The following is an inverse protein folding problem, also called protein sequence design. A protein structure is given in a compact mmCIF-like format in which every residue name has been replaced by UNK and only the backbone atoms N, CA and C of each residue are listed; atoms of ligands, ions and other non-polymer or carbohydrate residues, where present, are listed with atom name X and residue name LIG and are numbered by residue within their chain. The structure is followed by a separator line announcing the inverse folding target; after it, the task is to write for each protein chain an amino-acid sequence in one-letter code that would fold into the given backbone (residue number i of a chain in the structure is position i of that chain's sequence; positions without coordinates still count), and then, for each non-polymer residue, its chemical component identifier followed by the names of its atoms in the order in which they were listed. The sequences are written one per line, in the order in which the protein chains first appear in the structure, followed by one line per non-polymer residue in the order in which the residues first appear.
data_IF_110475391844
#
_entry.id   IF_110475391844
#
_cell.length_a   1.000
_cell.length_b   1.000
_cell.length_c   1.000
_cell.angle_alpha   90.00
_cell.angle_beta   90.00
_cell.angle_gamma   90.00
#
_symmetry.space_group_name_H-M   'P 1'
#
loop_
_entity.id
_entity.type
_entity.pdbx_description
1 polymer ?
#
# COMPACT_ATOMS: atom_id res chain seq x y z
N UNK A 1 9.32 -18.03 -14.80
CA UNK A 1 9.34 -16.88 -14.09
C UNK A 1 8.31 -16.80 -13.53
N UNK A 2 7.97 -18.09 -13.17
CA UNK A 2 6.45 -17.88 -11.92
C UNK A 2 6.76 -17.86 -10.43
N UNK A 3 7.81 -17.60 -10.17
CA UNK A 3 8.16 -17.48 -8.47
C UNK A 3 8.31 -16.35 -8.01
N UNK A 4 7.62 -15.33 -8.49
CA UNK A 4 8.43 -14.03 -7.96
C UNK A 4 6.85 -13.36 -7.75
N UNK A 5 5.77 -13.77 -8.03
CA UNK A 5 4.93 -12.77 -7.21
C UNK A 5 4.33 -11.75 -9.12
N UNK A 6 5.11 -12.24 -9.94
CA UNK A 6 4.73 -11.18 -11.13
C UNK A 6 5.63 -9.57 -11.02
N UNK A 7 7.03 -9.99 -10.06
CA UNK A 7 8.03 -9.27 -10.16
C UNK A 7 8.57 -9.18 -11.39
N UNK A 8 9.67 -8.11 -11.63
CA UNK A 8 10.65 -8.29 -12.96
C UNK A 8 11.90 -8.19 -12.37
N UNK A 9 12.94 -8.68 -13.31
CA UNK A 9 14.04 -9.36 -12.93
C UNK A 9 14.96 -8.93 -14.49
N UNK A 10 15.76 -7.80 -14.30
CA UNK A 10 16.60 -7.51 -15.47
C UNK A 10 17.70 -8.95 -15.52
N UNK A 11 17.86 -9.10 -16.95
CA UNK A 11 18.86 -10.05 -17.64
C UNK A 11 20.34 -9.80 -16.65
N UNK A 12 20.40 -8.57 -16.34
CA UNK A 12 22.04 -8.41 -15.93
C UNK A 12 22.10 -8.33 -14.56
N UNK A 13 20.79 -8.62 -13.81
CA UNK A 13 20.98 -8.34 -12.50
C UNK A 13 22.10 -9.81 -11.78
N UNK A 14 22.72 -8.93 -10.60
CA UNK A 14 23.58 -9.98 -9.87
C UNK A 14 22.79 -10.99 -9.04
N UNK A 15 23.75 -11.82 -8.65
CA UNK A 15 22.92 -13.09 -7.67
C UNK A 15 22.37 -12.61 -6.54
N UNK A 16 23.31 -11.69 -5.73
CA UNK A 16 22.96 -11.14 -4.88
C UNK A 16 21.71 -10.49 -4.89
N UNK A 17 21.40 -9.60 -6.36
CA UNK A 17 19.97 -8.85 -6.29
C UNK A 17 18.80 -9.78 -6.35
N UNK A 18 19.26 -11.31 -6.89
CA UNK A 18 17.99 -11.77 -7.19
C UNK A 18 17.97 -12.95 -5.72
N UNK A 19 18.94 -12.82 -4.81
CA UNK A 19 18.62 -13.68 -3.59
C UNK A 19 17.98 -12.24 -2.80
N UNK A 20 18.19 -11.16 -2.92
CA UNK A 20 17.57 -10.00 -2.09
C UNK A 20 16.30 -9.76 -2.25
N UNK A 21 15.83 -10.15 -3.29
CA UNK A 21 14.88 -9.55 -3.91
C UNK A 21 13.91 -10.94 -3.69
N UNK A 22 14.28 -12.27 -3.70
CA UNK A 22 13.61 -13.87 -3.67
C UNK A 22 13.51 -13.79 -2.04
N UNK A 23 14.42 -13.08 -1.49
CA UNK A 23 13.68 -13.31 0.37
C UNK A 23 12.87 -12.17 0.24
N UNK A 24 13.16 -10.45 -0.01
CA UNK A 24 12.00 -10.01 -0.19
C UNK A 24 10.46 -10.42 -0.43
N UNK A 25 10.70 -10.97 -1.70
CA UNK A 25 8.98 -11.99 -2.02
C UNK A 25 8.66 -13.05 -1.16
N UNK A 26 9.19 -13.54 -0.89
CA UNK A 26 9.28 -14.54 0.83
C UNK A 26 8.60 -14.12 1.96
N UNK A 27 9.10 -12.75 2.24
CA UNK A 27 8.43 -11.95 2.87
C UNK A 27 7.49 -11.57 3.44
N UNK A 28 7.35 -10.69 2.21
CA UNK A 28 5.97 -9.93 1.59
C UNK A 28 5.34 -10.03 0.78
N UNK A 29 5.54 -11.89 -0.04
CA UNK A 29 4.30 -11.99 -0.61
C UNK A 29 4.29 -11.27 -1.95
N UNK A 30 2.61 -11.40 -2.23
CA UNK A 30 2.04 -10.87 -3.43
C UNK A 30 2.31 -8.98 -3.81
N UNK A 31 2.11 -8.82 -2.22
CA UNK A 31 2.21 -7.52 -1.68
C UNK A 31 3.48 -6.80 -2.28
N UNK A 32 4.31 -7.57 -1.55
CA UNK A 32 5.92 -7.45 -1.90
C UNK A 32 6.50 -6.64 -3.42
N UNK A 33 5.95 -8.00 -4.38
CA UNK A 33 5.68 -7.97 -5.58
C UNK A 33 5.17 -6.82 -6.17
N UNK A 34 4.31 -6.59 -5.70
CA UNK A 34 3.44 -5.38 -6.37
C UNK A 34 3.91 -3.82 -6.27
N UNK A 35 4.22 -3.76 -4.56
CA UNK A 35 5.33 -2.27 -4.02
C UNK A 35 6.49 -2.08 -4.99
N UNK A 36 7.45 -3.40 -4.81
CA UNK A 36 8.68 -3.56 -6.30
C UNK A 36 8.49 -2.73 -7.35
N UNK A 37 7.71 -3.40 -8.10
CA UNK A 37 6.92 -2.49 -9.64
C UNK A 37 6.77 -1.16 -9.22
N UNK A 38 5.99 -0.95 -7.65
CA UNK A 38 5.19 0.42 -7.86
C UNK A 38 6.24 1.55 -7.94
N UNK A 39 7.75 0.98 -7.33
CA UNK A 39 8.98 1.96 -7.43
C UNK A 39 9.67 1.62 -8.45
N UNK A 40 9.24 1.12 -9.22
CA UNK A 40 9.88 1.07 -10.65
C UNK A 40 11.42 0.04 -10.63
N UNK A 41 10.81 -1.29 -9.53
CA UNK A 41 12.24 -2.39 -9.24
C UNK A 41 13.05 -1.67 -8.61
N UNK A 42 12.85 -0.68 -7.70
CA UNK A 42 14.21 -0.46 -6.69
C UNK A 42 13.69 -0.88 -5.50
N UNK A 43 14.19 -2.14 -5.06
CA UNK A 43 14.02 -3.13 -3.87
C UNK A 43 14.62 -2.12 -2.81
N UNK A 44 15.28 -0.97 -2.89
CA UNK A 44 15.77 -0.16 -1.07
C UNK A 44 14.43 0.48 -1.02
N UNK A 45 13.85 0.94 -2.19
CA UNK A 45 12.30 1.93 -1.67
C UNK A 45 11.46 1.20 -1.89
N UNK A 46 11.13 0.03 -1.95
CA UNK A 46 10.07 -1.08 -1.76
C UNK A 46 10.39 -1.73 -0.47
N UNK A 47 11.44 -1.83 -0.01
CA UNK A 47 11.58 -2.09 1.82
C UNK A 47 11.51 -0.92 2.39
N UNK A 48 11.81 0.16 2.39
CA UNK A 48 11.51 1.62 3.39
C UNK A 48 10.29 2.14 3.08
N UNK A 49 9.20 1.83 2.06
CA UNK A 49 8.19 1.93 2.02
C UNK A 49 7.53 1.04 3.04
N UNK A 50 7.66 -0.09 3.30
CA UNK A 50 7.17 -0.75 4.40
C UNK A 50 6.94 -0.44 5.95
N UNK A 51 7.96 0.72 6.49
CA UNK A 51 8.12 1.65 7.43
C UNK A 51 7.15 2.23 7.74
N UNK A 52 6.34 2.88 6.35
CA UNK A 52 5.42 3.35 6.23
C UNK A 52 3.65 2.94 5.75
N UNK A 53 3.86 1.41 6.13
CA UNK A 53 2.54 0.71 5.99
C UNK A 53 1.09 0.88 7.12
N UNK A 54 0.23 1.17 6.14
CA UNK A 54 -0.75 1.63 7.41
C UNK A 54 -1.57 0.47 7.72
N UNK A 55 -2.10 -0.21 6.49
CA UNK A 55 -2.90 -1.22 7.10
C UNK A 55 -3.42 -1.87 5.46
N UNK A 56 -4.48 -2.89 5.53
CA UNK A 56 -5.01 -3.63 4.56
C UNK A 56 -6.82 -3.21 4.90
N UNK A 57 -7.08 -2.46 3.81
CA UNK A 57 -8.31 -2.15 3.98
C UNK A 57 -9.71 -2.47 3.02
N UNK A 58 -10.69 -2.17 3.19
CA UNK A 58 -12.19 -2.46 2.34
C UNK A 58 -11.85 -1.43 0.91
N UNK A 59 -11.37 -0.88 0.94
CA UNK A 59 -11.26 0.69 0.53
C UNK A 59 -10.56 2.06 1.02
N UNK A 60 -10.33 3.04 0.29
CA UNK A 60 -9.78 4.60 0.72
C UNK A 60 -10.80 4.87 1.60
N UNK A 61 -12.24 5.27 1.73
CA UNK A 61 -12.76 4.97 2.61
C UNK A 61 -12.95 4.51 3.68
N UNK A 62 -12.64 3.48 3.99
CA UNK A 62 -12.60 2.44 4.90
C UNK A 62 -10.99 3.21 5.89
N UNK A 63 -10.48 2.96 5.39
CA UNK A 63 -9.15 3.69 5.71
C UNK A 63 -9.53 5.11 6.56
N UNK A 64 -9.87 5.71 5.75
CA UNK A 64 -10.68 7.13 6.02
C UNK A 64 -11.50 7.09 7.55
N UNK A 65 -12.70 6.31 7.53
CA UNK A 65 -12.96 5.98 8.38
C UNK A 65 -12.44 5.92 10.00
N UNK A 66 -11.52 5.30 9.39
CA UNK A 66 -10.79 4.52 10.48
C UNK A 66 -9.65 5.45 10.93
N UNK A 67 -9.30 6.24 10.13
CA UNK A 67 -8.33 7.24 10.86
C UNK A 67 -8.77 8.45 11.67
N UNK A 68 -10.38 8.64 11.26
CA UNK A 68 -11.03 9.18 11.81
C UNK A 68 -11.43 9.15 13.20
N UNK A 69 -11.42 7.45 13.16
CA UNK A 69 -12.28 7.15 14.68
C UNK A 69 -11.35 7.09 15.88
N UNK A 70 -10.02 7.34 15.02
CA UNK A 70 -8.86 6.93 15.65
C UNK A 70 -8.48 8.28 16.09
N UNK A 71 -8.69 9.33 16.08
CA UNK A 71 -7.97 10.69 16.28
C UNK A 71 -8.75 12.10 15.32
N UNK A 72 -9.91 11.67 15.05
CA UNK A 72 -11.05 12.69 15.17
C UNK A 72 -11.21 13.28 15.52
N UNK A 73 -12.33 14.54 15.17
CA UNK A 73 -12.89 15.13 15.92
C UNK A 73 -14.31 14.46 16.40
N UNK A 74 -14.82 14.42 16.96
CA UNK A 74 -15.88 13.59 17.54
C UNK A 74 -17.29 14.46 16.32
N UNK A 75 -17.54 13.57 15.99
CA UNK A 75 -19.38 13.71 14.93
C UNK A 75 -20.57 13.05 15.70
N UNK A 76 -21.71 14.14 15.26
CA UNK A 76 -22.51 14.01 15.97
C UNK A 76 -23.25 12.99 15.12
N UNK A 77 -23.80 11.93 16.00
CA UNK A 77 -24.60 10.54 15.68
C UNK A 77 -25.55 11.10 14.33
N UNK A 78 -26.06 12.28 14.51
CA UNK A 78 -26.97 12.73 13.48
C UNK A 78 -26.46 12.94 12.06
N UNK A 79 -25.02 13.16 12.50
CA UNK A 79 -23.94 13.75 10.96
C UNK A 79 -23.42 12.42 10.47
N UNK A 80 -23.23 11.42 11.04
CA UNK A 80 -22.38 10.16 10.86
C UNK A 80 -22.51 9.56 9.56
N UNK A 81 -23.93 9.66 8.91
CA UNK A 81 -24.50 8.89 7.36
C UNK A 81 -24.21 9.76 6.49
N UNK A 82 -24.13 11.10 6.97
CA UNK A 82 -23.68 11.93 5.87
C UNK A 82 -22.34 12.52 5.57
N UNK A 83 -21.44 11.84 6.43
CA UNK A 83 -19.83 11.97 5.56
C UNK A 83 -19.56 10.99 4.53
N UNK A 84 -18.76 11.63 3.15
CA UNK A 84 -18.31 10.90 2.22
C UNK A 84 -17.45 10.60 2.48
N UNK A 85 -16.63 9.16 3.24
CA UNK A 85 -15.34 8.96 3.48
C UNK A 85 -14.37 8.22 2.31
N UNK A 86 -15.58 7.73 1.46
CA UNK A 86 -14.60 7.98 0.37
C UNK A 86 -13.91 8.93 -0.71
N UNK A 87 -14.80 10.42 -0.64
CA UNK A 87 -14.15 11.43 -1.09
C UNK A 87 -12.76 11.66 -0.57
N UNK A 88 -13.06 11.72 1.17
CA UNK A 88 -11.58 11.89 1.87
C UNK A 88 -10.69 11.41 1.32
N UNK A 89 -10.54 9.49 1.89
CA UNK A 89 -9.67 8.89 1.25
C UNK A 89 -8.80 9.14 -0.27
N UNK A 90 -9.80 9.36 -0.85
CA UNK A 90 -9.61 10.02 -2.57
C UNK A 90 -8.76 10.84 -2.55
N UNK A 91 -9.16 12.22 -1.43
CA UNK A 91 -8.51 13.56 -1.74
C UNK A 91 -6.73 13.22 -0.51
N UNK A 92 -6.86 12.41 -0.05
CA UNK A 92 -5.63 12.50 0.46
C UNK A 92 -4.51 11.38 -0.42
N UNK A 93 -5.57 10.39 -1.45
CA UNK A 93 -4.09 9.86 -2.39
C UNK A 93 -3.89 10.80 -3.38
N UNK A 94 -4.88 11.32 -3.95
CA UNK A 94 -4.51 12.75 -5.11
C UNK A 94 -4.07 13.31 -4.67
N UNK A 95 -3.29 13.89 -3.32
CA UNK A 95 -2.86 15.33 -2.21
C UNK A 95 -1.45 14.40 -2.72
N UNK A 96 -1.83 13.21 -2.54
CA UNK A 96 -0.04 12.50 -2.57
C UNK A 96 0.15 12.37 -0.91
N UNK A 97 -0.81 12.24 0.39
CA UNK A 97 -0.12 12.04 1.41
C UNK A 97 -0.24 10.51 1.50
N UNK A 98 -0.94 9.64 0.70
CA UNK A 98 -0.55 8.22 0.76
C UNK A 98 -0.74 7.89 -0.36
N UNK A 99 0.02 6.60 -1.13
CA UNK A 99 -0.48 5.63 -2.36
C UNK A 99 -1.07 3.81 -1.90
N UNK A 100 -1.99 3.79 -2.78
CA UNK A 100 -2.33 2.47 -2.75
C UNK A 100 -2.06 1.38 -3.38
N UNK A 101 -2.02 0.18 -2.99
CA UNK A 101 -1.29 -1.04 -3.85
C UNK A 101 -3.17 -2.31 -3.58
N UNK A 102 -3.93 -2.67 -4.30
CA UNK A 102 -4.44 -3.44 -4.22
C UNK A 102 -4.46 -4.88 -4.49
N UNK A 103 -4.39 -6.04 -4.05
CA UNK A 103 -4.17 -7.18 -3.93
C UNK A 103 -5.20 -7.81 -4.58
N UNK A 104 -6.06 -7.71 -4.52
CA UNK A 104 -7.69 -8.46 -4.74
C UNK A 104 -8.56 -7.78 -4.48
N UNK A 105 -9.91 -8.12 -4.48
CA UNK A 105 -11.21 -7.52 -4.00
C UNK A 105 -11.81 -7.49 -2.69
N UNK A 106 -11.73 -6.47 -2.43
CA UNK A 106 -11.54 -5.82 -1.11
C UNK A 106 -9.97 -5.81 -0.27
N UNK A 107 -9.19 -5.79 -1.32
CA UNK A 107 -8.02 -5.95 -0.55
C UNK A 107 -6.96 -4.77 -0.71
N UNK A 108 -7.16 -3.83 -0.07
CA UNK A 108 -6.44 -2.21 -0.44
C UNK A 108 -5.47 -2.26 0.33
N UNK A 109 -4.36 -2.25 0.27
CA UNK A 109 -2.76 -1.80 1.19
C UNK A 109 -2.98 -0.37 1.17
N UNK A 110 -2.87 0.11 1.85
CA UNK A 110 -2.81 2.07 2.26
C UNK A 110 -1.10 2.11 3.02
N UNK A 111 -0.13 3.09 2.37
CA UNK A 111 0.82 3.09 3.08
C UNK A 111 0.96 4.97 2.67
N UNK A 112 1.80 5.71 3.47
CA UNK A 112 1.71 6.82 3.75
C UNK A 112 2.81 7.27 2.79
N UNK A 113 2.84 8.58 2.00
CA UNK A 113 3.57 9.10 1.34
C UNK A 113 4.52 9.95 2.42
N UNK A 114 5.98 9.85 2.40
CA UNK A 114 6.89 10.45 3.10
C UNK A 114 7.96 10.80 2.32
#
# INVERSE_FOLDING_TARGET
FENFEGANLSEYASFETVCALAEFIAERGRLGAKVHRHFGDDLSQARAAFDDYAGEFQSLGDFAATLHDEGGTEIPAALEYYIDWQAMGRDMELNGDVFTIETGFDQLHVFWSR
#
